data_IF_444199954421
#
_entry.id   IF_444199954421
#
_cell.length_a   1.000
_cell.length_b   1.000
_cell.length_c   1.000
_cell.angle_alpha   90.00
_cell.angle_beta   90.00
_cell.angle_gamma   90.00
#
_symmetry.space_group_name_H-M   'P 1'
#
loop_
_entity.id
_entity.type
_entity.pdbx_description
1 polymer ?
#
# COMPACT_ATOMS: atom_id res chain seq x y z
N UNK A 1 -23.36 3.20 -11.23
CA UNK A 1 -22.28 3.98 -10.16
C UNK A 1 -21.14 3.62 -10.28
N UNK A 2 -20.32 3.87 -11.50
CA UNK A 2 -18.89 3.27 -12.05
C UNK A 2 -18.00 4.09 -10.53
N UNK A 3 -17.70 3.57 -9.43
CA UNK A 3 -16.85 3.95 -8.49
C UNK A 3 -15.32 4.76 -9.37
N UNK A 4 -14.97 5.60 -9.04
CA UNK A 4 -13.90 6.47 -10.04
C UNK A 4 -12.62 5.18 -9.73
N UNK A 5 -12.06 4.77 -10.93
CA UNK A 5 -10.68 4.40 -11.04
C UNK A 5 -9.68 4.84 -9.85
N UNK A 6 -9.78 4.11 -8.91
CA UNK A 6 -9.10 4.61 -8.18
C UNK A 6 -7.41 4.06 -8.99
N UNK A 7 -6.88 5.48 -9.20
CA UNK A 7 -5.26 4.88 -9.43
C UNK A 7 -4.34 4.76 -8.68
N UNK A 8 -4.23 3.55 -8.49
CA UNK A 8 -3.25 2.84 -7.41
C UNK A 8 -1.96 2.91 -8.16
N UNK A 9 -1.06 3.95 -7.59
CA UNK A 9 0.31 4.36 -7.67
C UNK A 9 1.33 3.99 -7.06
N UNK A 10 1.16 3.69 -5.72
CA UNK A 10 1.96 3.18 -4.78
C UNK A 10 1.81 1.66 -3.89
N UNK A 11 2.59 0.90 -3.54
CA UNK A 11 1.86 -0.51 -2.70
C UNK A 11 3.26 -0.14 -2.09
N UNK A 12 2.71 -0.55 -0.76
CA UNK A 12 3.69 -0.83 0.43
C UNK A 12 3.71 -2.76 0.72
N UNK A 13 5.00 -2.91 0.27
CA UNK A 13 6.03 -4.29 0.33
C UNK A 13 6.66 -4.57 1.01
N UNK A 14 6.56 -5.64 1.65
CA UNK A 14 7.49 -6.22 2.65
C UNK A 14 8.57 -7.49 1.59
N UNK A 15 9.73 -7.07 1.76
CA UNK A 15 10.83 -7.86 1.92
C UNK A 15 10.58 -9.27 2.21
N UNK A 16 10.57 -10.06 1.59
CA UNK A 16 10.45 -11.32 2.45
C UNK A 16 11.53 -12.12 3.26
N UNK A 17 13.23 -11.93 2.37
CA UNK A 17 14.07 -12.16 2.49
C UNK A 17 14.47 -11.44 3.90
N UNK A 18 14.39 -10.20 4.17
CA UNK A 18 15.05 -9.09 4.82
C UNK A 18 14.04 -8.89 6.16
N UNK A 19 12.36 -9.12 5.77
CA UNK A 19 11.46 -8.85 7.03
C UNK A 19 11.29 -7.19 6.80
N UNK A 20 11.99 -6.09 6.11
CA UNK A 20 11.82 -5.25 5.99
C UNK A 20 10.41 -4.32 4.86
N UNK A 21 9.90 -3.54 5.57
CA UNK A 21 8.94 -2.45 4.56
C UNK A 21 9.17 -1.46 4.19
N UNK A 22 8.64 -1.51 2.70
CA UNK A 22 8.72 -0.26 2.33
C UNK A 22 7.91 0.04 1.01
N UNK A 23 7.81 1.27 0.34
CA UNK A 23 6.79 1.82 -0.52
C UNK A 23 7.63 1.80 -2.10
N UNK A 24 7.03 1.45 -3.08
CA UNK A 24 7.24 1.47 -4.16
C UNK A 24 6.22 1.66 -5.50
N UNK A 25 6.36 2.07 -6.38
CA UNK A 25 5.50 2.61 -7.26
C UNK A 25 4.93 1.20 -7.70
N UNK A 26 3.40 1.30 -8.65
CA UNK A 26 2.77 0.02 -9.51
C UNK A 26 3.42 -0.48 -10.31
N UNK A 27 3.89 0.83 -11.02
CA UNK A 27 5.31 0.24 -11.88
C UNK A 27 6.49 -0.65 -12.32
N UNK A 28 6.46 -0.67 -10.72
CA UNK A 28 7.90 -1.85 -10.69
C UNK A 28 7.10 -2.88 -10.49
N UNK A 29 6.18 -3.16 -10.13
CA UNK A 29 5.41 -4.82 -10.12
C UNK A 29 5.04 -5.29 -11.23
N UNK A 30 5.40 -6.18 -11.54
CA UNK A 30 5.34 -7.33 -12.80
C UNK A 30 5.06 -8.59 -12.51
N UNK A 31 3.81 -9.45 -12.60
CA UNK A 31 3.93 -11.06 -12.44
C UNK A 31 4.14 -11.30 -10.68
N UNK A 32 4.01 -10.52 -10.03
CA UNK A 32 4.37 -11.06 -8.69
C UNK A 32 5.42 -10.75 -8.27
N UNK A 33 6.45 -10.35 -9.20
CA UNK A 33 7.76 -10.16 -8.78
C UNK A 33 8.47 -8.27 -9.03
N UNK A 34 9.27 -7.85 -8.18
CA UNK A 34 9.26 -6.98 -8.00
C UNK A 34 10.90 -6.51 -8.66
N UNK A 35 10.59 -5.39 -9.84
CA UNK A 35 11.89 -4.75 -10.07
C UNK A 35 12.91 -3.86 -8.66
N UNK A 36 13.55 -3.93 -8.37
CA UNK A 36 14.32 -3.11 -6.95
C UNK A 36 16.10 -2.40 -7.87
N UNK A 37 15.74 -1.57 -7.46
CA UNK A 37 17.08 -0.73 -8.27
C UNK A 37 18.09 -1.34 -6.91
N UNK A 38 19.46 -0.99 -7.40
CA UNK A 38 20.88 -2.12 -6.95
C UNK A 38 21.62 -0.59 -6.46
N UNK A 39 20.64 0.47 -6.32
CA UNK A 39 21.18 1.69 -5.49
C UNK A 39 21.16 1.31 -4.14
N UNK A 40 22.80 1.87 -3.09
CA UNK A 40 22.65 1.86 -1.88
C UNK A 40 21.85 3.21 -1.15
N UNK A 41 21.95 4.25 -2.39
CA UNK A 41 21.14 5.34 -1.78
C UNK A 41 20.02 5.56 -1.73
N UNK A 42 19.29 5.76 -0.42
CA UNK A 42 18.23 5.87 0.17
C UNK A 42 17.48 6.80 -0.66
N UNK A 43 18.70 7.92 -0.46
CA UNK A 43 17.65 9.27 -1.24
C UNK A 43 17.09 9.06 -3.06
N UNK A 44 18.19 8.23 -3.32
CA UNK A 44 17.86 7.91 -4.88
C UNK A 44 17.14 7.21 -4.82
N UNK A 45 16.82 6.25 -4.20
CA UNK A 45 15.70 5.23 -4.53
C UNK A 45 14.21 6.21 -4.16
N UNK A 46 14.20 6.97 -3.27
CA UNK A 46 13.26 7.67 -2.83
C UNK A 46 12.52 9.31 -4.18
N UNK A 47 13.98 9.30 -4.72
CA UNK A 47 13.54 10.22 -5.72
C UNK A 47 12.46 9.27 -6.96
N UNK A 48 13.47 8.21 -7.16
CA UNK A 48 12.20 7.07 -8.40
C UNK A 48 10.91 6.92 -8.09
N UNK A 49 10.77 6.86 -6.45
CA UNK A 49 9.61 6.35 -6.05
C UNK A 49 8.71 7.76 -6.56
N UNK A 50 8.87 8.97 -6.30
CA UNK A 50 8.35 10.13 -5.73
C UNK A 50 8.29 10.45 -7.21
N UNK A 51 8.76 10.09 -8.30
CA UNK A 51 8.61 10.72 -9.55
C UNK A 51 8.11 9.03 -10.49
N UNK A 52 7.83 8.60 -9.63
CA UNK A 52 7.25 7.35 -10.27
C UNK A 52 8.31 6.64 -11.97
N UNK A 53 9.27 6.72 -11.66
CA UNK A 53 10.11 6.65 -13.00
C UNK A 53 10.22 4.76 -12.80
N UNK A 54 10.02 4.67 -14.29
CA UNK A 54 10.01 2.96 -14.33
C UNK A 54 11.34 2.04 -14.00
N UNK A 55 11.21 1.03 -13.85
CA UNK A 55 12.85 0.18 -13.16
C UNK A 55 13.69 0.11 -14.61
N UNK A 56 14.60 0.07 -14.50
CA UNK A 56 15.84 0.04 -15.72
C UNK A 56 15.83 -1.56 -15.56
N UNK A 57 16.18 -2.04 -16.88
CA UNK A 57 16.60 -3.66 -16.89
C UNK A 57 18.01 -4.23 -16.23
N UNK A 58 18.33 -3.44 -15.52
CA UNK A 58 19.72 -3.97 -14.50
C UNK A 58 19.56 -3.96 -13.15
N UNK A 59 17.69 -3.68 -12.62
CA UNK A 59 17.54 -4.02 -11.44
C UNK A 59 17.13 -5.49 -11.21
N UNK A 60 17.43 -5.48 -9.83
CA UNK A 60 17.20 -6.67 -9.11
C UNK A 60 15.73 -7.24 -9.11
N UNK A 61 14.98 -8.47 -9.62
CA UNK A 61 14.41 -8.96 -9.16
C UNK A 61 14.08 -9.78 -7.62
N UNK A 62 12.95 -9.08 -6.98
CA UNK A 62 13.31 -9.22 -5.61
C UNK A 62 11.67 -10.60 -5.53
N UNK A 63 11.43 -11.07 -4.63
CA UNK A 63 9.90 -11.43 -4.24
C UNK A 63 9.31 -10.39 -3.18
N UNK A 64 8.78 -10.02 -2.73
CA UNK A 64 7.89 -9.33 -1.69
C UNK A 64 6.87 -9.47 -1.60
N UNK A 65 5.74 -9.48 -0.77
CA UNK A 65 4.67 -9.25 -0.45
C UNK A 65 4.19 -8.04 -0.08
N UNK A 66 2.92 -8.01 -1.46
CA UNK A 66 1.88 -6.33 -1.22
C UNK A 66 1.17 -6.56 0.10
N UNK A 67 1.45 -5.29 1.01
CA UNK A 67 0.64 -5.52 2.28
C UNK A 67 -0.67 -4.51 1.63
N UNK A 68 0.00 -3.45 1.69
CA UNK A 68 -1.36 -2.37 0.95
C UNK A 68 -1.35 -1.83 -0.08
N UNK A 69 -2.23 -1.28 -0.69
CA UNK A 69 -1.98 -0.39 -2.39
C UNK A 69 -2.69 0.96 -1.71
N UNK A 70 -2.07 1.87 -2.37
CA UNK A 70 -2.34 3.60 -2.21
C UNK A 70 -2.36 4.48 -3.46
N UNK A 71 -2.76 5.37 -3.53
CA UNK A 71 -3.02 6.92 -4.86
C UNK A 71 -1.68 7.45 -4.31
N UNK A 72 -1.42 7.84 -3.10
CA UNK A 72 -0.49 9.16 -2.19
C UNK A 72 0.25 8.29 -1.77
N UNK A 73 1.89 9.30 -2.14
CA UNK A 73 3.03 9.02 -1.40
C UNK A 73 2.89 8.97 0.09
N UNK A 74 2.26 10.41 0.37
CA UNK A 74 2.20 10.20 1.73
C UNK A 74 1.68 9.52 2.84
N UNK A 75 0.35 8.67 2.09
CA UNK A 75 -0.61 7.77 2.82
C UNK A 75 0.07 6.32 2.83
N UNK A 76 1.48 6.32 1.81
CA UNK A 76 1.74 4.97 1.41
C UNK A 76 2.91 4.91 2.35
N UNK A 77 3.52 6.20 2.75
CA UNK A 77 4.81 6.29 4.01
C UNK A 77 4.55 5.87 5.49
N UNK A 78 3.09 6.28 5.52
CA UNK A 78 2.28 6.57 7.10
C UNK A 78 1.92 5.12 7.02
N UNK A 79 1.72 4.04 5.95
CA UNK A 79 1.16 3.02 6.00
C UNK A 79 2.36 2.22 6.37
N UNK A 80 3.45 2.40 5.71
CA UNK A 80 4.96 1.74 5.61
C UNK A 80 5.33 1.96 7.07
N UNK A 81 5.18 2.72 7.86
CA UNK A 81 5.68 3.66 9.09
C UNK A 81 4.83 2.17 10.62
N UNK A 82 3.31 2.42 10.28
CA UNK A 82 2.45 1.54 10.38
C UNK A 82 2.83 -0.18 10.20
N UNK A 83 3.42 -0.20 9.54
CA UNK A 83 3.10 -2.16 8.77
C UNK A 83 4.97 -2.41 10.17
N UNK A 84 5.94 -0.94 10.29
CA UNK A 84 7.41 -1.53 10.71
C UNK A 84 6.70 -1.67 12.42
N UNK A 85 5.89 -0.82 12.73
CA UNK A 85 5.56 -0.44 14.35
C UNK A 85 4.75 -1.94 15.05
N UNK A 86 3.53 -2.28 13.86
CA UNK A 86 2.96 -3.99 13.80
C UNK A 86 3.58 -4.84 14.09
N UNK A 87 4.81 -5.09 13.29
CA UNK A 87 5.80 -6.06 13.14
C UNK A 87 6.28 -6.40 14.36
N UNK A 88 6.30 -5.45 15.26
CA UNK A 88 7.00 -5.67 16.76
C UNK A 88 5.91 -5.58 17.85
N UNK A 89 4.14 -5.25 17.66
CA UNK A 89 3.38 -5.25 18.16
C UNK A 89 2.09 -6.00 17.01
N UNK A 90 2.04 -6.98 17.16
CA UNK A 90 0.66 -7.53 16.85
C UNK A 90 0.16 -7.90 17.86
N UNK A 91 -1.22 -6.57 18.04
CA UNK A 91 -2.36 -6.41 18.21
C UNK A 91 -3.31 -5.37 17.65
N UNK A 92 -3.85 -5.90 16.96
CA UNK A 92 -4.98 -4.94 15.76
C UNK A 92 -4.98 -3.63 15.43
N UNK A 93 -4.72 -3.68 14.52
CA UNK A 93 -5.64 -2.53 13.87
C UNK A 93 -6.27 -2.80 12.42
N UNK A 94 -6.83 -4.31 12.40
CA UNK A 94 -8.12 -3.42 10.45
C UNK A 94 -8.29 -2.63 10.88
N UNK A 95 -8.29 -1.37 10.41
CA UNK A 95 -8.78 -0.64 9.53
C UNK A 95 -8.26 0.29 8.05
N UNK A 96 -9.05 0.19 7.13
CA UNK A 96 -9.04 0.87 5.85
C UNK A 96 -10.56 -0.03 4.92
N UNK A 97 -11.12 -0.56 5.37
CA UNK A 97 -11.97 -1.17 4.58
C UNK A 97 -13.45 -1.37 5.43
N UNK A 98 -14.18 -0.97 6.44
CA UNK A 98 -15.03 -0.60 7.02
C UNK A 98 -15.88 0.70 6.28
N UNK A 99 -15.55 0.46 4.56
CA UNK A 99 -16.71 1.07 3.69
C UNK A 99 -17.80 0.29 3.61
N UNK A 100 -18.96 0.74 4.39
CA UNK A 100 -20.16 0.42 4.20
C UNK A 100 -21.33 -0.51 5.15
N UNK A 101 -20.61 -1.17 5.87
CA UNK A 101 -21.24 -2.08 6.86
C UNK A 101 -22.51 -1.47 7.80
N UNK A 102 -22.72 -0.46 8.20
CA UNK A 102 -23.88 0.84 8.76
C UNK A 102 -25.16 0.70 7.86
N UNK A 103 -25.27 -0.15 7.05
CA UNK A 103 -26.62 -0.78 7.06
C UNK A 103 -27.37 -1.42 7.92
N UNK A 104 -27.83 -0.78 9.09
CA UNK A 104 -28.93 -1.50 9.59
C UNK A 104 -29.63 -0.45 10.94
N UNK A 105 -30.65 -0.01 11.27
CA UNK A 105 -31.08 0.18 12.63
C UNK A 105 -31.44 1.94 12.03
N UNK A 106 -32.08 2.55 11.68
CA UNK A 106 -33.28 2.70 12.12
C UNK A 106 -34.77 2.63 10.67
N UNK A 107 -35.73 1.48 11.36
CA UNK A 107 -37.07 1.79 10.23
C UNK A 107 -37.63 1.38 11.68
N UNK A 108 -37.31 1.81 13.25
CA UNK A 108 -38.78 1.75 13.91
C UNK A 108 -40.23 2.67 13.34
N UNK A 109 -41.09 1.49 12.48
CA UNK A 109 -41.90 2.57 12.25
C UNK A 109 -42.87 2.57 13.88
N UNK A 110 -43.45 4.07 13.66
CA UNK A 110 -44.12 4.35 14.49
C UNK A 110 -45.02 6.37 14.41
N UNK A 111 -46.05 6.25 13.56
CA UNK A 111 -46.68 6.73 14.21
C UNK A 111 -48.03 7.14 12.79
N UNK A 112 -49.18 7.03 13.15
CA UNK A 112 -50.37 7.12 13.11
C UNK A 112 -50.42 8.79 13.32
N UNK A 113 -51.10 9.27 12.38
CA UNK A 113 -52.24 10.53 12.76
C UNK A 113 -52.82 11.00 11.55
#
# INVERSE_FOLDING_TARGET
MVLPDIEIRYHVVKFLEENSVTVVPTSWVKYDKYEWPPFKSLKKIEDYVKNLRDPEPSWQKIRVHIMKSTESYDKAVKLEETALYTSGLNSEMEDAEELSRREKKEASGSRQF
#
